data_IF_736032947022
#
_entry.id   IF_736032947022
#
_cell.length_a   1.000
_cell.length_b   1.000
_cell.length_c   1.000
_cell.angle_alpha   90.00
_cell.angle_beta   90.00
_cell.angle_gamma   90.00
#
_symmetry.space_group_name_H-M   'P 1'
#
loop_
_entity.id
_entity.type
_entity.pdbx_description
1 polymer ?
#
# COMPACT_ATOMS: atom_id res chain seq x y z
N UNK A 1 -24.60 -6.22 8.76
CA UNK A 1 -23.84 -5.60 10.28
C UNK A 1 -22.40 -7.24 10.36
N UNK A 2 -21.61 -6.90 10.18
CA UNK A 2 -20.44 -8.01 10.48
C UNK A 2 -19.54 -7.53 11.11
N UNK A 3 -18.61 -8.72 12.15
CA UNK A 3 -17.92 -8.59 12.96
C UNK A 3 -16.54 -8.57 12.28
N UNK A 4 -15.72 -7.47 11.95
CA UNK A 4 -14.38 -7.27 11.82
C UNK A 4 -13.07 -7.06 12.24
N UNK A 5 -12.33 -7.93 11.85
CA UNK A 5 -10.98 -7.17 13.03
C UNK A 5 -10.34 -6.84 12.32
N UNK A 6 -9.40 -5.57 12.29
CA UNK A 6 -8.40 -4.79 11.57
C UNK A 6 -6.91 -5.19 12.69
N UNK A 7 -6.16 -6.01 11.80
CA UNK A 7 -4.92 -5.91 11.80
C UNK A 7 -3.79 -5.08 11.48
N UNK A 8 -3.01 -4.64 12.64
CA UNK A 8 -2.29 -3.40 12.42
C UNK A 8 -2.95 -2.07 13.08
N UNK A 9 -2.72 -0.90 14.44
CA UNK A 9 -2.75 0.04 14.80
C UNK A 9 -2.23 1.22 14.19
N UNK A 10 -1.54 0.94 13.19
CA UNK A 10 -0.80 1.92 12.43
C UNK A 10 -1.80 3.04 11.82
N UNK A 11 -1.90 4.42 11.01
CA UNK A 11 -2.34 5.25 10.65
C UNK A 11 -3.51 3.95 9.56
N UNK A 12 -3.29 3.80 9.11
CA UNK A 12 -4.43 3.00 7.66
C UNK A 12 -5.16 2.34 8.68
N UNK A 13 -4.60 1.64 9.60
CA UNK A 13 -5.47 0.39 10.32
C UNK A 13 -6.49 0.98 11.09
N UNK A 14 -6.17 2.22 12.49
CA UNK A 14 -6.85 3.11 12.75
C UNK A 14 -8.21 3.46 11.99
N UNK A 15 -7.45 4.22 10.51
CA UNK A 15 -8.36 4.90 9.57
C UNK A 15 -9.61 3.87 8.76
N UNK A 16 -9.30 2.47 8.36
CA UNK A 16 -9.98 1.72 8.01
C UNK A 16 -10.96 1.24 9.17
N UNK A 17 -10.70 0.76 10.81
CA UNK A 17 -11.20 0.56 11.31
C UNK A 17 -12.15 1.72 12.05
N UNK A 18 -11.93 3.16 12.04
CA UNK A 18 -12.95 4.16 11.96
C UNK A 18 -14.11 4.01 10.90
N UNK A 19 -13.29 4.08 9.56
CA UNK A 19 -14.29 4.03 8.69
C UNK A 19 -15.85 2.72 8.96
N UNK A 20 -15.23 1.51 9.11
CA UNK A 20 -15.96 0.65 9.18
C UNK A 20 -17.05 0.98 10.57
N UNK A 21 -16.02 0.96 11.84
CA UNK A 21 -17.23 1.30 12.64
C UNK A 21 -18.27 2.16 12.43
N UNK A 22 -18.22 3.81 11.95
CA UNK A 22 -19.65 4.27 10.87
C UNK A 22 -20.03 4.05 10.22
N UNK A 23 -19.97 2.72 9.74
CA UNK A 23 -20.80 1.83 8.86
C UNK A 23 -21.77 1.09 9.78
N UNK A 24 -21.80 1.53 10.99
CA UNK A 24 -22.19 0.37 11.66
C UNK A 24 -21.76 -1.49 12.15
N UNK A 25 -20.52 -1.28 11.75
CA UNK A 25 -19.85 -2.88 12.03
C UNK A 25 -19.44 -3.00 13.20
N UNK A 26 -19.29 -4.12 13.76
CA UNK A 26 -18.22 -4.22 15.34
C UNK A 26 -16.70 -4.61 14.75
N UNK A 27 -15.95 -3.81 15.44
CA UNK A 27 -14.91 -3.91 14.74
C UNK A 27 -13.40 -3.75 15.98
N UNK A 28 -12.50 -4.84 15.74
CA UNK A 28 -11.91 -5.00 16.80
C UNK A 28 -10.82 -4.78 16.31
N UNK A 29 -9.83 -3.69 16.71
CA UNK A 29 -8.51 -3.07 16.92
C UNK A 29 -7.54 -3.72 16.81
N UNK A 30 -6.75 -4.35 16.54
CA UNK A 30 -5.55 -5.12 17.24
C UNK A 30 -3.94 -4.49 16.51
N UNK A 31 -3.17 -4.33 17.64
CA UNK A 31 -1.71 -3.93 17.32
C UNK A 31 -0.85 -5.12 17.51
N UNK A 32 0.48 -5.10 16.66
CA UNK A 32 1.59 -6.07 17.10
C UNK A 32 2.50 -5.60 17.88
N UNK A 33 3.54 -6.31 18.22
CA UNK A 33 4.23 -5.70 18.96
C UNK A 33 4.75 -4.16 19.03
N UNK A 34 5.20 -3.72 17.73
CA UNK A 34 5.17 -2.38 17.80
C UNK A 34 4.65 -1.28 18.14
N UNK A 35 2.94 -1.75 18.24
CA UNK A 35 1.66 -0.89 18.41
C UNK A 35 1.38 -0.77 19.87
N UNK A 36 1.94 -1.18 20.94
CA UNK A 36 1.54 -1.84 22.21
C UNK A 36 1.38 -0.32 22.67
N UNK A 37 2.71 0.74 22.72
CA UNK A 37 2.10 1.82 23.23
C UNK A 37 0.77 2.89 22.40
N UNK A 38 0.45 2.71 20.84
CA UNK A 38 -0.73 3.17 20.48
C UNK A 38 -1.53 2.52 21.02
N UNK A 39 -1.80 1.03 21.45
CA UNK A 39 -3.50 0.24 21.70
C UNK A 39 -3.49 1.11 23.24
N UNK A 40 -2.32 0.60 24.15
CA UNK A 40 -2.68 1.90 25.30
C UNK A 40 -3.30 2.98 25.51
N UNK A 41 -3.06 3.91 24.54
CA UNK A 41 -3.12 5.25 24.37
C UNK A 41 -5.08 5.21 24.20
N UNK A 42 -5.32 3.89 23.51
CA UNK A 42 -6.46 3.88 22.53
C UNK A 42 -7.27 3.60 23.72
N UNK A 43 -7.18 2.30 24.81
CA UNK A 43 -7.65 2.10 25.74
C UNK A 43 -7.77 3.13 26.36
N UNK A 44 -6.53 4.09 26.78
CA UNK A 44 -7.55 5.08 27.89
C UNK A 44 -7.89 6.36 27.23
N UNK A 45 -7.38 6.58 26.23
CA UNK A 45 -8.08 8.33 25.80
C UNK A 45 -8.90 8.15 24.22
N UNK A 46 -9.21 6.85 23.84
CA UNK A 46 -9.02 6.69 22.16
C UNK A 46 -9.01 7.40 21.51
N UNK A 47 -7.41 8.12 21.53
CA UNK A 47 -7.19 9.25 20.99
C UNK A 47 -6.04 8.80 20.25
N UNK A 48 -6.20 8.86 18.50
CA UNK A 48 -5.00 8.17 17.60
C UNK A 48 -3.76 9.42 17.96
N UNK A 49 -3.37 9.43 18.15
CA UNK A 49 -2.00 10.73 18.48
C UNK A 49 -1.77 11.38 17.33
N UNK A 50 -0.95 9.94 15.94
CA UNK A 50 -0.53 10.32 14.68
C UNK A 50 -1.74 10.89 13.65
N UNK A 51 -2.86 10.29 14.31
CA UNK A 51 -4.00 10.92 12.91
C UNK A 51 -4.69 12.40 13.89
N UNK A 52 -4.11 12.56 15.17
CA UNK A 52 -4.85 13.22 15.57
C UNK A 52 -7.06 13.24 15.91
N UNK A 53 -7.15 11.88 16.25
CA UNK A 53 -8.62 12.42 16.00
C UNK A 53 -9.37 11.05 17.24
N UNK A 54 -10.15 11.38 17.94
CA UNK A 54 -10.73 10.64 18.64
C UNK A 54 -11.60 9.15 17.95
N UNK A 55 -11.27 8.07 18.00
CA UNK A 55 -11.77 6.83 17.22
C UNK A 55 -13.14 6.20 18.17
N UNK A 56 -14.03 6.43 17.18
CA UNK A 56 -15.57 5.55 17.67
C UNK A 56 -15.47 4.58 18.75
N UNK A 57 -16.66 4.97 19.97
CA UNK A 57 -16.84 4.16 21.32
C UNK A 57 -17.06 2.44 20.47
N UNK A 58 -17.91 2.23 19.43
CA UNK A 58 -18.00 1.02 19.26
C UNK A 58 -16.26 -0.10 18.79
N UNK A 59 -15.55 0.83 19.00
CA UNK A 59 -14.39 -0.21 18.81
C UNK A 59 -13.74 -0.48 19.83
N UNK A 60 -13.62 -2.40 20.14
CA UNK A 60 -12.44 -2.80 20.67
C UNK A 60 -11.15 -2.78 20.16
N UNK A 61 -9.87 -2.50 21.46
CA UNK A 61 -8.72 -2.63 21.15
C UNK A 61 -7.68 -3.60 22.10
N UNK A 62 -7.51 -4.13 21.23
CA UNK A 62 -6.74 -5.37 21.69
C UNK A 62 -5.08 -5.41 21.56
N UNK A 63 -3.95 -5.86 22.06
CA UNK A 63 -2.69 -5.51 22.38
C UNK A 63 -2.11 -7.03 21.32
N UNK A 64 -0.94 -7.48 21.41
CA UNK A 64 -0.46 -8.06 20.84
C UNK A 64 -0.58 -9.89 21.16
N UNK A 65 -0.64 -9.57 22.44
CA UNK A 65 -0.76 -11.29 22.76
C UNK A 65 -2.67 -11.49 23.10
N UNK A 66 -3.27 -10.83 22.96
CA UNK A 66 -4.84 -10.97 22.51
C UNK A 66 -5.42 -10.99 21.11
N UNK A 67 -4.58 -11.66 19.85
CA UNK A 67 -4.79 -11.69 18.77
C UNK A 67 -5.98 -13.01 18.60
N UNK A 68 -6.11 -13.94 19.74
CA UNK A 68 -7.29 -14.82 19.37
C UNK A 68 -8.77 -14.15 19.85
N UNK A 69 -8.61 -13.28 20.65
CA UNK A 69 -9.55 -12.98 21.02
C UNK A 69 -10.03 -11.75 20.13
N UNK A 70 -8.96 -10.88 19.54
CA UNK A 70 -9.55 -9.99 18.13
C UNK A 70 -10.03 -11.22 17.09
N UNK A 71 -10.07 -11.93 16.65
CA UNK A 71 -10.40 -12.24 15.84
C UNK A 71 -12.12 -13.45 15.97
N UNK A 72 -11.83 -13.41 17.51
CA UNK A 72 -13.33 -14.30 17.82
C UNK A 72 -14.18 -13.82 17.09
N UNK A 73 -14.99 -14.95 16.43
CA UNK A 73 -16.37 -14.70 15.29
C UNK A 73 -15.59 -13.33 14.62
N UNK A 74 -14.96 -12.90 14.16
CA UNK A 74 -14.69 -12.38 12.73
C UNK A 74 -15.32 -13.23 11.60
N UNK A 75 -15.92 -12.29 11.44
CA UNK A 75 -16.37 -12.55 9.53
C UNK A 75 -15.30 -11.64 8.27
N UNK A 76 -14.80 -10.82 8.58
CA UNK A 76 -13.92 -9.69 7.98
C UNK A 76 -12.41 -9.53 8.46
N UNK A 77 -11.27 -9.76 8.25
CA UNK A 77 -9.90 -9.72 8.80
C UNK A 77 -9.64 -8.76 7.74
N UNK A 78 -9.23 -7.66 8.10
CA UNK A 78 -8.18 -6.16 7.32
C UNK A 78 -6.87 -6.31 7.73
N UNK A 79 -5.76 -6.65 6.82
CA UNK A 79 -4.32 -6.74 7.13
C UNK A 79 -3.90 -5.20 6.89
N UNK A 80 -3.66 -3.90 7.55
CA UNK A 80 -3.21 -3.03 7.54
C UNK A 80 -1.59 -3.05 8.39
N UNK A 81 -0.78 -3.85 8.25
CA UNK A 81 0.32 -3.69 8.26
C UNK A 81 1.16 -3.23 7.94
N UNK A 82 3.07 -3.19 7.67
CA UNK A 82 3.64 -2.93 6.58
C UNK A 82 3.18 -4.02 6.17
N UNK A 83 4.08 -4.25 4.65
CA UNK A 83 4.52 -5.07 3.63
C UNK A 83 5.04 -6.06 3.95
N UNK A 84 6.56 -6.05 4.48
CA UNK A 84 7.30 -7.20 5.32
C UNK A 84 6.93 -8.07 6.63
N UNK A 85 5.82 -6.85 7.49
CA UNK A 85 5.11 -8.07 8.18
C UNK A 85 4.06 -9.02 7.67
N UNK A 86 3.53 -8.67 6.89
CA UNK A 86 2.33 -9.17 6.52
C UNK A 86 2.22 -10.86 6.59
N UNK A 87 3.65 -11.58 5.82
CA UNK A 87 3.73 -12.94 6.00
C UNK A 87 3.41 -13.66 7.43
N UNK A 88 4.33 -12.77 8.55
CA UNK A 88 4.12 -13.75 10.09
C UNK A 88 3.32 -13.06 10.39
N UNK A 89 2.53 -12.03 10.63
CA UNK A 89 0.75 -11.71 11.01
C UNK A 89 0.17 -12.66 10.26
N UNK A 90 -0.09 -13.06 9.12
CA UNK A 90 -1.04 -13.76 9.02
C UNK A 90 -0.61 -15.26 8.70
N UNK A 91 0.11 -15.59 9.08
CA UNK A 91 0.44 -16.93 9.55
C UNK A 91 -0.04 -17.17 11.20
N UNK A 92 0.12 -16.17 11.58
CA UNK A 92 -0.29 -16.25 13.57
C UNK A 92 -1.73 -16.18 13.21
N UNK A 93 -2.09 -15.59 12.60
CA UNK A 93 -3.80 -15.14 12.53
C UNK A 93 -4.47 -16.18 12.04
N UNK A 94 -3.51 -16.74 10.99
CA UNK A 94 -4.48 -17.70 10.11
C UNK A 94 -4.96 -19.39 11.03
N UNK A 95 -4.24 -19.61 12.26
CA UNK A 95 -4.60 -20.08 13.23
C UNK A 95 -5.77 -19.92 13.82
N UNK A 96 -6.74 -18.81 13.66
CA UNK A 96 -7.73 -18.51 14.45
C UNK A 96 -9.13 -18.32 13.45
N UNK A 97 -8.42 -18.48 11.91
CA UNK A 97 -9.94 -18.15 11.04
C UNK A 97 -10.67 -19.11 10.97
N UNK A 98 -11.74 -18.74 10.86
CA UNK A 98 -13.12 -19.63 10.50
C UNK A 98 -12.80 -19.03 9.44
N UNK A 99 -14.24 -20.29 8.93
CA UNK A 99 -14.63 -20.83 7.68
C UNK A 99 -15.08 -19.81 7.17
N UNK A 100 -15.56 -19.55 5.74
CA UNK A 100 -16.17 -18.29 5.30
C UNK A 100 -15.81 -16.70 5.55
N UNK A 101 -14.60 -16.61 6.15
CA UNK A 101 -14.06 -15.25 6.55
C UNK A 101 -13.38 -14.59 5.32
N UNK A 102 -13.57 -13.48 5.23
CA UNK A 102 -13.20 -12.70 4.51
C UNK A 102 -11.45 -11.87 4.39
N UNK A 103 -10.66 -12.20 4.05
CA UNK A 103 -9.63 -10.97 4.10
C UNK A 103 -9.19 -10.37 3.37
N UNK A 104 -8.90 -9.09 3.97
CA UNK A 104 -8.47 -7.78 2.83
C UNK A 104 -7.17 -7.20 3.23
N UNK A 105 -6.43 -6.88 2.04
CA UNK A 105 -5.13 -6.78 2.15
C UNK A 105 -4.99 -5.34 1.74
N UNK A 106 -5.08 -4.24 2.53
CA UNK A 106 -4.63 -3.17 2.34
C UNK A 106 -3.09 -2.45 2.53
N UNK A 107 -2.55 -3.58 2.72
CA UNK A 107 -0.88 -3.09 2.72
C UNK A 107 -0.16 -2.81 1.38
N UNK A 108 0.64 -2.32 1.09
CA UNK A 108 1.11 -2.08 -0.39
C UNK A 108 2.53 -2.37 -0.72
N UNK A 109 2.68 -3.06 -0.82
CA UNK A 109 4.38 -3.31 -1.31
C UNK A 109 4.82 -4.52 -2.37
N UNK A 110 5.96 -5.17 -2.68
CA UNK A 110 6.06 -6.07 -3.79
C UNK A 110 6.46 -7.25 -2.64
N UNK A 111 6.32 -8.59 -2.50
CA UNK A 111 6.36 -9.51 -1.74
C UNK A 111 7.53 -10.34 -2.10
N UNK A 112 8.05 -11.20 -1.44
CA UNK A 112 9.18 -11.70 -1.61
C UNK A 112 9.13 -12.84 -2.70
N UNK A 113 10.08 -13.46 -3.55
CA UNK A 113 9.82 -14.52 -4.57
C UNK A 113 9.92 -15.67 -3.75
N UNK A 114 8.45 -16.36 -4.09
CA UNK A 114 7.71 -16.32 -5.09
C UNK A 114 6.89 -15.36 -6.09
N UNK A 115 6.01 -14.84 -4.73
CA UNK A 115 4.78 -14.20 -5.15
C UNK A 115 5.51 -12.82 -5.66
N UNK A 116 3.70 -12.68 -6.40
CA UNK A 116 4.07 -11.45 -7.44
C UNK A 116 3.07 -10.14 -6.73
N UNK A 117 2.34 -10.88 -5.59
CA UNK A 117 1.06 -10.09 -5.35
C UNK A 117 1.28 -10.94 -3.82
N UNK A 118 0.78 -9.36 -2.68
CA UNK A 118 1.00 -9.77 -0.80
C UNK A 118 -0.72 -10.70 -0.97
N UNK A 119 -1.58 -10.32 -1.98
CA UNK A 119 -2.81 -11.85 -1.49
C UNK A 119 -2.64 -12.93 -1.87
N UNK A 120 -1.45 -13.06 -3.13
CA UNK A 120 -0.93 -14.51 -3.25
C UNK A 120 -0.06 -14.96 -2.20
N UNK A 121 0.96 -14.24 -1.71
CA UNK A 121 1.37 -14.70 -0.14
C UNK A 121 0.77 -15.07 0.72
N UNK A 122 -0.63 -14.00 1.15
CA UNK A 122 -1.67 -13.90 2.03
C UNK A 122 -1.95 -15.62 1.79
N UNK A 123 -2.38 -16.06 0.66
CA UNK A 123 -3.16 -17.09 0.17
C UNK A 123 -2.56 -18.59 0.74
N UNK A 124 -1.14 -18.54 0.33
CA UNK A 124 -0.13 -19.25 0.64
C UNK A 124 -0.33 -19.43 2.22
N UNK A 125 -0.04 -18.41 2.71
CA UNK A 125 0.34 -18.60 4.11
C UNK A 125 -1.00 -19.26 5.43
N UNK A 126 -2.00 -18.92 4.48
CA UNK A 126 -3.58 -19.63 4.97
C UNK A 126 -3.66 -21.20 5.00
N UNK A 127 -3.28 -21.28 3.38
CA UNK A 127 -3.67 -22.68 2.67
C UNK A 127 -3.25 -23.65 3.26
N UNK A 128 -2.41 -23.96 4.15
CA UNK A 128 -2.71 -25.50 4.59
C UNK A 128 -3.78 -25.66 5.88
N UNK A 129 -4.92 -24.90 5.87
CA UNK A 129 -5.72 -25.08 7.00
C UNK A 129 -7.29 -24.74 6.95
N UNK A 130 -7.74 -23.70 5.84
CA UNK A 130 -8.77 -23.58 5.99
C UNK A 130 -8.89 -23.00 4.60
N UNK A 131 -8.07 -23.52 3.59
CA UNK A 131 -8.11 -22.90 2.30
C UNK A 131 -9.13 -22.61 0.93
N UNK A 132 -10.22 -23.96 1.13
CA UNK A 132 -11.53 -23.44 -0.01
C UNK A 132 -12.47 -22.73 0.20
N UNK A 133 -12.79 -21.73 1.55
CA UNK A 133 -13.70 -21.18 2.03
C UNK A 133 -12.69 -19.96 1.98
N UNK A 134 -11.83 -19.59 2.08
CA UNK A 134 -11.01 -18.17 2.57
C UNK A 134 -11.80 -17.32 1.50
N UNK A 135 -11.46 -15.95 1.52
CA UNK A 135 -11.97 -15.16 0.02
C UNK A 135 -10.57 -14.52 0.34
N UNK A 136 -9.69 -13.90 -0.04
CA UNK A 136 -8.59 -13.11 -0.17
C UNK A 136 -8.35 -11.84 -1.42
N UNK A 137 -8.91 -10.25 -0.73
CA UNK A 137 -8.61 -9.70 -1.60
C UNK A 137 -8.13 -7.99 -1.11
N UNK A 138 -7.44 -7.92 -2.67
CA UNK A 138 -6.86 -6.31 -2.28
C UNK A 138 -7.22 -5.50 -2.97
N UNK A 139 -6.98 -4.68 -1.88
CA UNK A 139 -7.48 -3.20 -1.95
C UNK A 139 -6.51 -1.85 -2.71
N UNK A 140 -6.87 -1.04 -3.36
CA UNK A 140 -6.25 0.00 -4.00
C UNK A 140 -6.80 1.21 -3.93
N UNK A 141 -6.29 2.25 -4.57
CA UNK A 141 -6.90 3.31 -5.17
C UNK A 141 -6.15 4.95 -3.68
N UNK A 142 -6.91 5.70 -3.96
CA UNK A 142 -6.33 6.92 -3.33
C UNK A 142 -6.76 7.14 -2.15
N UNK A 143 -6.51 6.51 -1.15
CA UNK A 143 -6.73 6.21 0.57
C UNK A 143 -5.73 7.14 1.65
N UNK A 144 -5.83 8.16 1.70
CA UNK A 144 -5.00 8.86 2.89
C UNK A 144 -5.78 8.68 4.23
N UNK A 145 -4.96 8.07 5.17
CA UNK A 145 -5.42 7.77 6.62
C UNK A 145 -6.09 9.20 7.32
N UNK A 146 -5.71 9.81 7.11
CA UNK A 146 -5.74 11.38 7.60
C UNK A 146 -7.02 11.83 6.86
N UNK A 147 -7.41 11.62 5.83
CA UNK A 147 -8.74 11.60 4.99
C UNK A 147 -10.14 11.05 5.14
N UNK A 148 -9.47 9.54 5.20
CA UNK A 148 -10.66 8.39 5.62
C UNK A 148 -10.71 8.74 6.78
N UNK A 149 -10.28 8.74 7.96
CA UNK A 149 -10.53 8.74 9.33
C UNK A 149 -11.32 10.20 9.51
N UNK A 150 -11.70 11.02 8.77
CA UNK A 150 -12.35 11.52 9.11
C UNK A 150 -12.98 12.17 7.84
N UNK A 151 -13.94 11.19 7.44
CA UNK A 151 -15.24 11.11 6.62
C UNK A 151 -14.21 12.05 5.35
N UNK A 152 -13.87 12.40 4.81
CA UNK A 152 -13.12 13.39 3.69
C UNK A 152 -13.73 12.25 2.31
N UNK A 153 -14.42 12.84 1.02
CA UNK A 153 -14.85 11.60 0.47
C UNK A 153 -13.84 11.22 -0.33
N UNK A 154 -14.23 9.91 -0.54
CA UNK A 154 -12.49 8.79 -0.97
C UNK A 154 -13.27 7.77 -1.64
N UNK A 155 -12.58 7.39 -2.95
CA UNK A 155 -13.25 6.31 -3.73
C UNK A 155 -11.72 5.71 -3.55
N UNK A 156 -12.11 4.13 -3.54
CA UNK A 156 -11.27 2.85 -3.36
C UNK A 156 -11.67 1.35 -4.42
N UNK A 157 -10.28 1.04 -5.23
CA UNK A 157 -11.10 -0.18 -5.44
C UNK A 157 -10.25 -1.65 -5.51
N UNK A 158 -11.24 -2.43 -5.21
CA UNK A 158 -11.42 -3.92 -4.40
C UNK A 158 -10.47 -5.03 -5.73
N UNK A 159 -9.44 -5.14 -6.19
CA UNK A 159 -9.08 -6.43 -6.72
C UNK A 159 -9.09 -8.03 -6.63
N UNK A 160 -10.22 -8.61 -6.94
CA UNK A 160 -10.70 -9.85 -6.72
C UNK A 160 -11.65 -10.96 -7.77
N UNK A 161 -11.34 -12.11 -7.52
CA UNK A 161 -11.81 -12.38 -9.09
C UNK A 161 -13.27 -13.18 -8.17
N UNK A 162 -13.90 -13.76 -7.13
CA UNK A 162 -15.04 -14.19 -6.69
C UNK A 162 -16.03 -12.97 -7.02
N UNK A 163 -16.83 -13.34 -7.47
CA UNK A 163 -18.00 -11.98 -7.50
C UNK A 163 -18.69 -11.73 -6.28
N UNK A 164 -19.16 -13.03 -5.42
CA UNK A 164 -19.85 -13.21 -4.39
C UNK A 164 -18.52 -11.82 -3.22
N UNK A 165 -17.40 -11.94 -3.02
CA UNK A 165 -16.38 -11.25 -2.43
C UNK A 165 -16.44 -9.98 -2.43
N UNK A 166 -16.58 -9.75 -4.38
CA UNK A 166 -16.64 -8.25 -5.01
C UNK A 166 -17.53 -7.36 -4.64
N UNK A 167 -18.83 -8.26 -4.44
CA UNK A 167 -20.25 -7.72 -4.27
C UNK A 167 -19.60 -7.63 -2.62
N UNK A 168 -19.96 -8.46 -1.69
CA UNK A 168 -19.67 -7.71 -0.12
C UNK A 168 -18.42 -6.95 0.38
N UNK A 169 -17.66 -6.92 -0.45
CA UNK A 169 -16.23 -6.00 0.09
C UNK A 169 -16.86 -4.43 -0.58
N UNK A 170 -17.46 -4.29 -1.51
CA UNK A 170 -18.58 -2.94 -1.84
C UNK A 170 -19.46 -2.85 -0.74
N UNK A 171 -20.13 -3.66 -0.26
CA UNK A 171 -21.52 -3.55 0.65
C UNK A 171 -20.77 -2.87 1.99
N UNK A 172 -19.20 -3.63 2.36
CA UNK A 172 -19.34 -3.34 3.73
C UNK A 172 -18.38 -2.18 3.92
N UNK A 173 -18.23 -1.51 2.74
CA UNK A 173 -16.81 -0.18 2.31
C UNK A 173 -17.91 1.14 2.16
N UNK A 174 -18.66 0.55 1.15
CA UNK A 174 -19.44 1.92 0.46
C UNK A 174 -20.59 2.57 1.22
N UNK A 175 -20.37 3.85 1.77
CA UNK A 175 -21.40 4.68 2.17
C UNK A 175 -21.19 6.07 1.08
N UNK A 176 -21.80 7.38 1.84
CA UNK A 176 -21.33 8.49 1.51
C UNK A 176 -20.18 9.52 1.62
N UNK A 177 -19.58 8.63 1.95
CA UNK A 177 -18.19 9.28 2.16
C UNK A 177 -16.88 8.15 1.47
N UNK A 178 -17.44 7.23 1.11
CA UNK A 178 -16.63 6.53 0.34
C UNK A 178 -17.53 5.04 -0.48
N UNK A 179 -16.85 5.84 -1.59
CA UNK A 179 -16.97 4.97 -3.09
C UNK A 179 -16.15 3.53 -3.32
N UNK A 180 -17.19 2.71 -2.93
CA UNK A 180 -16.41 1.19 -3.08
C UNK A 180 -16.09 0.66 -4.30
N UNK A 181 -14.84 0.44 -5.27
CA UNK A 181 -15.68 -0.43 -6.67
C UNK A 181 -15.33 -1.65 -6.75
N UNK A 182 -14.80 -2.33 -7.77
CA UNK A 182 -14.30 -4.04 -7.53
C UNK A 182 -14.15 -4.16 -9.14
N UNK A 183 -12.60 -5.03 -9.40
CA UNK A 183 -12.28 -5.17 -10.27
C UNK A 183 -12.01 -7.05 -10.22
N UNK A 184 -11.76 -7.62 -11.47
CA UNK A 184 -10.90 -8.71 -11.21
C UNK A 184 -9.65 -8.68 -11.42
N UNK A 185 -8.93 -7.64 -12.03
CA UNK A 185 -7.81 -7.33 -11.73
C UNK A 185 -7.05 -7.37 -10.84
N UNK A 186 -6.64 -8.47 -9.76
CA UNK A 186 -6.18 -8.28 -8.55
C UNK A 186 -4.67 -8.06 -9.19
N UNK A 187 -4.08 -8.16 -10.21
CA UNK A 187 -2.48 -7.99 -10.16
C UNK A 187 -1.92 -6.65 -10.60
N UNK A 188 -3.07 -5.55 -11.36
CA UNK A 188 -2.86 -4.65 -11.93
C UNK A 188 -3.54 -3.76 -10.50
N UNK A 189 -4.53 -4.02 -9.59
CA UNK A 189 -4.62 -3.28 -8.21
C UNK A 189 -3.06 -3.27 -7.26
N UNK A 190 -2.57 -4.23 -7.43
CA UNK A 190 -1.82 -4.73 -6.29
C UNK A 190 -0.56 -3.97 -6.73
N UNK A 191 0.07 -4.32 -7.87
CA UNK A 191 1.29 -4.12 -8.83
C UNK A 191 0.79 -2.15 -8.57
N UNK A 192 0.07 -1.70 -9.00
CA UNK A 192 -0.10 -0.24 -9.35
C UNK A 192 -0.03 0.31 -7.49
N UNK A 193 -0.20 -0.11 -6.29
CA UNK A 193 -0.58 0.46 -5.41
C UNK A 193 0.82 -0.04 -4.70
N UNK A 194 1.52 -1.02 -5.21
CA UNK A 194 2.92 -0.83 -4.60
C UNK A 194 4.29 0.03 -5.01
N UNK A 195 3.75 0.16 -6.63
CA UNK A 195 4.70 0.93 -7.49
C UNK A 195 4.63 2.44 -7.50
N UNK A 196 3.35 2.77 -7.41
CA UNK A 196 2.92 3.84 -6.79
C UNK A 196 4.22 4.65 -5.62
N UNK A 197 4.55 3.98 -4.10
CA UNK A 197 5.53 4.35 -3.37
C UNK A 197 6.95 4.42 -4.02
N UNK A 198 7.20 3.53 -4.78
CA UNK A 198 8.75 3.84 -5.70
C UNK A 198 8.54 5.19 -6.52
N UNK A 199 7.90 5.48 -6.94
CA UNK A 199 8.07 6.34 -8.42
C UNK A 199 7.64 7.58 -7.21
N UNK A 200 6.39 7.46 -6.37
CA UNK A 200 6.71 9.05 -5.52
C UNK A 200 8.04 9.66 -5.09
N UNK A 201 9.27 8.33 -5.10
CA UNK A 201 10.41 8.92 -4.61
C UNK A 201 11.04 9.51 -5.52
N UNK A 202 11.00 9.49 -6.79
CA UNK A 202 11.84 10.01 -8.10
C UNK A 202 11.01 11.51 -8.44
N UNK A 203 9.61 11.22 -8.12
CA UNK A 203 8.66 13.03 -8.70
C UNK A 203 8.83 13.43 -7.20
N UNK A 204 9.34 13.38 -6.01
CA UNK A 204 9.43 13.58 -4.79
C UNK A 204 11.19 14.77 -4.82
N UNK A 205 12.08 14.38 -5.59
CA UNK A 205 13.45 15.08 -6.01
C UNK A 205 13.15 16.18 -6.74
N UNK A 206 11.64 16.63 -7.42
CA UNK A 206 11.38 17.82 -8.08
C UNK A 206 10.89 18.93 -6.84
N UNK A 207 10.75 18.62 -5.68
CA UNK A 207 10.23 19.20 -4.51
C UNK A 207 11.19 19.67 -4.00
N UNK A 208 12.41 18.56 -3.92
CA UNK A 208 13.46 19.47 -3.27
C UNK A 208 14.54 20.41 -3.64
N UNK A 209 14.42 20.54 -5.03
CA UNK A 209 14.93 21.57 -5.78
C UNK A 209 14.54 23.01 -5.57
N UNK A 210 16.00 23.60 -5.65
CA UNK A 210 16.00 25.14 -5.23
C UNK A 210 14.91 25.77 -6.59
N UNK A 211 15.28 24.82 -7.83
CA UNK A 211 13.94 25.63 -8.31
C UNK A 211 12.59 24.69 -8.58
N UNK A 212 11.63 26.03 -9.38
CA UNK A 212 10.20 24.97 -9.51
C UNK A 212 10.36 24.36 -10.62
N UNK A 213 10.34 22.96 -10.81
CA UNK A 213 9.81 21.90 -11.27
C UNK A 213 8.93 21.51 -11.63
N UNK A 214 7.97 21.94 -11.48
CA UNK A 214 6.16 21.74 -12.29
C UNK A 214 6.15 20.88 -13.61
N UNK A 215 6.87 21.60 -14.75
CA UNK A 215 7.21 20.79 -16.15
C UNK A 215 7.50 18.88 -15.80
N UNK A 216 8.53 19.22 -15.04
CA UNK A 216 10.09 18.47 -15.22
C UNK A 216 8.72 16.88 -14.27
N UNK A 217 8.03 17.65 -12.63
CA UNK A 217 7.15 16.74 -12.22
C UNK A 217 5.81 15.94 -13.13
N UNK A 218 5.68 16.70 -13.67
CA UNK A 218 4.70 16.57 -14.72
C UNK A 218 4.78 15.17 -15.59
N UNK A 219 6.17 15.41 -15.96
CA UNK A 219 6.92 14.75 -17.17
C UNK A 219 7.47 12.99 -16.12
N UNK A 220 7.70 13.22 -15.01
CA UNK A 220 7.85 12.07 -14.45
C UNK A 220 6.40 11.02 -14.25
N UNK A 221 5.30 11.61 -13.75
CA UNK A 221 4.21 11.60 -13.63
C UNK A 221 3.74 10.68 -14.70
N UNK A 222 3.80 11.73 -15.53
CA UNK A 222 3.89 11.12 -17.19
C UNK A 222 4.10 8.95 -17.46
N UNK A 223 5.40 9.65 -16.97
CA UNK A 223 6.41 8.50 -17.79
C UNK A 223 6.17 7.01 -16.49
N UNK A 224 5.76 7.65 -15.19
CA UNK A 224 6.09 6.76 -14.06
C UNK A 224 4.35 5.90 -14.75
N UNK A 225 3.58 6.48 -15.25
CA UNK A 225 2.36 5.63 -15.97
C UNK A 225 2.06 4.69 -16.63
N UNK A 226 3.58 4.99 -18.00
CA UNK A 226 4.00 4.64 -19.23
C UNK A 226 4.39 3.24 -18.26
N UNK A 227 5.53 3.13 -17.71
CA UNK A 227 6.38 2.00 -16.90
C UNK A 227 5.35 1.33 -15.87
N UNK A 228 4.34 2.13 -15.28
CA UNK A 228 3.85 1.00 -14.41
C UNK A 228 2.40 0.13 -15.28
N UNK A 229 2.26 0.62 -16.77
CA UNK A 229 1.43 0.30 -17.44
C UNK A 229 2.23 -1.11 -18.16
N UNK A 230 3.18 -0.53 -18.31
CA UNK A 230 4.49 -1.66 -19.22
C UNK A 230 4.55 -3.13 -18.23
N UNK A 231 4.87 -2.56 -17.03
CA UNK A 231 5.26 -4.13 -16.09
C UNK A 231 3.59 -4.44 -15.29
N UNK A 232 2.77 -4.02 -15.60
CA UNK A 232 1.31 -4.36 -15.16
C UNK A 232 0.91 -5.43 -16.38
N UNK A 233 1.03 -4.90 -17.25
CA UNK A 233 0.42 -5.84 -18.45
C UNK A 233 1.27 -6.57 -19.18
N UNK A 234 2.65 -6.80 -18.59
CA UNK A 234 3.26 -8.10 -19.10
C UNK A 234 3.65 -9.36 -17.96
N UNK A 235 2.55 -8.70 -16.29
CA UNK A 235 2.12 -9.64 -15.68
C UNK A 235 1.09 -9.98 -15.57
N UNK A 236 0.19 -9.71 -16.71
CA UNK A 236 -1.37 -10.11 -16.86
C UNK A 236 -2.13 -9.18 -16.04
N UNK A 237 -2.01 -8.18 -16.02
CA UNK A 237 -2.90 -6.79 -15.47
C UNK A 237 -3.51 -5.75 -16.92
N UNK A 238 -4.62 -5.59 -16.57
CA UNK A 238 -5.43 -4.19 -17.25
C UNK A 238 -4.77 -3.04 -17.03
N UNK A 239 -4.70 -2.49 -18.84
CA UNK A 239 -4.24 -1.01 -18.53
C UNK A 239 -5.49 -0.27 -18.31
N UNK A 240 -6.60 -0.31 -17.87
CA UNK A 240 -7.86 0.63 -17.35
C UNK A 240 -7.60 0.09 -15.70
N UNK A 241 -6.89 -0.28 -15.33
CA UNK A 241 -6.79 -0.54 -13.84
C UNK A 241 -5.59 0.38 -13.65
N UNK A 242 -4.65 0.70 -14.41
CA UNK A 242 -3.51 0.99 -14.15
C UNK A 242 -4.17 2.79 -14.81
N UNK A 243 -4.66 3.37 -15.51
CA UNK A 243 -4.87 4.70 -15.92
C UNK A 243 -6.68 5.09 -14.34
N UNK A 244 -6.99 3.80 -14.15
CA UNK A 244 -8.08 4.39 -13.22
C UNK A 244 -7.81 4.55 -11.84
N UNK A 245 -8.20 4.52 -10.57
CA UNK A 245 -7.73 4.56 -9.29
C UNK A 245 -6.33 4.20 -8.54
N UNK A 246 -6.35 2.68 -9.24
CA UNK A 246 -5.34 1.70 -8.48
C UNK A 246 -3.85 2.42 -8.52
N UNK A 247 -3.88 3.13 -10.14
CA UNK A 247 -2.64 3.64 -10.79
C UNK A 247 -2.53 5.03 -10.38
N UNK A 248 -3.43 5.79 -11.57
CA UNK A 248 -3.29 7.38 -11.47
C UNK A 248 -3.89 7.86 -10.62
N UNK A 249 -5.05 7.72 -10.06
CA UNK A 249 -5.79 8.08 -8.78
C UNK A 249 -4.48 8.12 -7.46
N UNK A 250 -4.22 6.56 -7.35
CA UNK A 250 -3.44 6.28 -5.91
C UNK A 250 -2.18 7.05 -6.18
N UNK A 251 -1.27 7.17 -7.08
CA UNK A 251 -0.12 7.64 -7.71
C UNK A 251 -0.53 9.10 -7.50
N UNK A 252 -1.30 10.28 -7.99
CA UNK A 252 -1.42 11.43 -7.82
C UNK A 252 -1.40 11.97 -6.43
N UNK A 253 -2.10 11.44 -5.84
CA UNK A 253 -2.47 11.58 -4.09
C UNK A 253 -1.47 11.39 -3.15
N UNK A 254 -0.28 10.46 -3.95
CA UNK A 254 0.93 9.62 -3.18
C UNK A 254 1.56 10.89 -3.71
N UNK A 255 2.22 11.67 -4.51
CA UNK A 255 3.12 12.31 -4.65
C UNK A 255 2.48 14.52 -4.79
N UNK A 256 1.31 13.98 -4.25
CA UNK A 256 0.93 15.48 -3.19
C UNK A 256 1.50 15.63 -1.96
N UNK A 257 2.04 14.63 -1.45
CA UNK A 257 2.74 14.53 -0.33
C UNK A 257 2.76 13.00 0.42
N UNK A 258 3.52 13.17 1.75
CA UNK A 258 3.44 11.68 2.02
C UNK A 258 5.33 11.39 2.38
N UNK A 259 5.22 10.58 2.84
CA UNK A 259 6.94 9.79 3.08
C UNK A 259 7.94 9.22 2.38
N UNK A 260 7.38 8.95 1.07
CA UNK A 260 8.54 8.40 -0.31
C UNK A 260 8.66 9.90 -0.57
N UNK A 261 7.53 10.70 -0.90
CA UNK A 261 7.93 12.40 -1.83
C UNK A 261 8.92 13.14 -0.90
N UNK A 262 8.49 12.97 0.51
CA UNK A 262 9.68 14.13 1.63
C UNK A 262 10.87 13.10 1.33
N UNK A 263 10.87 11.93 1.14
CA UNK A 263 12.11 11.50 1.13
C UNK A 263 12.89 11.68 -0.02
N UNK A 264 12.21 11.66 -1.02
CA UNK A 264 12.22 11.93 -2.51
C UNK A 264 12.82 13.66 -2.66
N UNK A 265 12.26 14.72 -1.92
CA UNK A 265 12.78 15.83 -1.69
C UNK A 265 14.19 15.91 -0.88
N UNK A 266 14.13 15.66 0.31
CA UNK A 266 15.43 15.49 0.85
C UNK A 266 16.47 15.16 -0.18
N UNK A 267 16.39 13.85 -0.77
CA UNK A 267 17.67 13.85 -1.92
C UNK A 267 17.86 14.37 -3.34
N UNK A 268 16.12 15.45 -3.12
CA UNK A 268 16.26 16.55 -4.53
C UNK A 268 17.01 17.81 -3.76
N UNK A 269 16.78 17.91 -2.38
CA UNK A 269 17.95 18.89 -1.50
C UNK A 269 19.67 18.72 -1.65
N UNK A 270 20.16 17.78 -1.94
CA UNK A 270 21.21 17.05 -2.74
C UNK A 270 21.63 15.96 -0.99
N UNK A 271 21.09 15.16 -0.15
CA UNK A 271 21.02 14.46 0.74
C UNK A 271 21.26 13.24 -0.05
N UNK A 272 22.77 12.49 0.60
CA UNK A 272 22.88 10.90 0.41
C UNK A 272 21.45 10.15 0.42
N UNK A 273 21.36 9.00 -0.06
CA UNK A 273 20.34 8.21 0.71
C UNK A 273 20.06 7.87 2.07
N UNK A 274 21.46 7.34 2.81
CA UNK A 274 21.55 7.44 3.87
C UNK A 274 21.41 9.01 5.09
N UNK A 275 21.95 9.98 4.36
CA UNK A 275 21.76 10.52 5.63
C UNK A 275 20.11 11.12 5.43
N UNK A 276 19.39 11.10 4.51
CA UNK A 276 17.81 11.12 4.19
C UNK A 276 17.11 9.74 5.12
N UNK A 277 17.36 9.17 4.96
CA UNK A 277 16.89 7.89 5.97
C UNK A 277 16.95 7.94 7.04
N UNK A 278 18.12 8.64 7.66
CA UNK A 278 18.79 8.91 9.14
C UNK A 278 17.59 10.41 9.83
N UNK A 279 17.53 11.42 8.11
CA UNK A 279 16.31 12.67 8.93
C UNK A 279 15.08 11.66 9.06
N UNK A 280 14.81 10.47 8.38
CA UNK A 280 13.25 10.20 8.27
C UNK A 280 13.27 9.11 9.68
N UNK A 281 14.05 9.10 10.38
CA UNK A 281 14.07 8.24 11.55
C UNK A 281 12.58 7.62 12.04
N UNK A 282 12.51 6.45 12.44
CA UNK A 282 11.41 6.11 12.82
C UNK A 282 10.02 6.12 11.80
N UNK A 283 10.58 6.59 10.44
CA UNK A 283 9.78 6.80 9.44
C UNK A 283 9.60 5.24 8.54
N UNK A 284 8.71 4.24 8.15
CA UNK A 284 8.83 2.98 6.90
C UNK A 284 8.96 4.23 5.60
N UNK A 285 9.85 4.15 4.43
CA UNK A 285 10.18 4.24 3.37
C UNK A 285 9.82 3.30 2.52
N UNK A 286 8.36 2.55 2.10
CA UNK A 286 7.83 1.66 1.56
C UNK A 286 8.12 1.58 0.37
N UNK A 287 8.41 3.01 -0.34
CA UNK A 287 9.06 2.81 -1.74
C UNK A 287 10.34 2.73 -1.81
N UNK A 288 11.63 2.59 -0.92
CA UNK A 288 13.14 2.37 -0.98
C UNK A 288 12.75 0.97 -1.14
N UNK A 289 12.35 0.10 0.03
CA UNK A 289 12.15 -1.31 0.01
C UNK A 289 11.12 -1.86 -1.42
N UNK A 290 10.30 -1.52 -2.20
CA UNK A 290 9.19 -1.42 -2.96
C UNK A 290 10.10 -1.50 -4.38
N UNK A 291 11.13 -0.37 -4.66
CA UNK A 291 12.24 -0.31 -5.80
C UNK A 291 12.95 -1.86 -5.84
N UNK A 292 13.31 -1.84 -4.86
CA UNK A 292 14.26 -3.27 -4.47
C UNK A 292 13.57 -4.57 -5.29
N UNK A 293 12.29 -5.01 -4.84
CA UNK A 293 11.39 -5.77 -5.51
C UNK A 293 10.62 -5.50 -6.42
N UNK A 294 10.74 -4.32 -7.35
CA UNK A 294 10.44 -4.03 -8.80
C UNK A 294 11.65 -4.56 -9.30
N UNK A 295 12.66 -4.06 -8.27
CA UNK A 295 14.18 -4.51 -9.50
C UNK A 295 14.10 -5.70 -10.39
N UNK A 296 14.32 -6.98 -8.67
CA UNK A 296 13.72 -8.31 -9.04
C UNK A 296 13.00 -8.37 -10.31
N UNK A 297 11.58 -8.13 -9.85
CA UNK A 297 10.19 -8.32 -11.34
C UNK A 297 10.74 -8.23 -12.48
N UNK A 298 11.74 -7.10 -12.45
CA UNK A 298 12.30 -6.34 -13.85
C UNK A 298 13.25 -7.02 -14.54
N UNK A 299 14.43 -7.97 -13.55
CA UNK A 299 15.73 -8.72 -14.32
C UNK A 299 14.42 -9.66 -14.73
N UNK A 300 13.66 -10.47 -14.00
CA UNK A 300 12.74 -11.67 -14.43
C UNK A 300 12.34 -11.77 -15.76
N UNK A 301 11.75 -10.51 -16.48
CA UNK A 301 10.95 -10.11 -17.33
C UNK A 301 12.44 -9.31 -18.51
N UNK A 302 13.12 -9.28 -17.94
CA UNK A 302 14.80 -8.83 -19.02
C UNK A 302 14.90 -10.92 -19.59
N UNK A 303 15.01 -11.56 -17.95
CA UNK A 303 15.69 -12.80 -18.70
C UNK A 303 14.87 -13.57 -19.42
N UNK A 304 13.66 -13.31 -19.56
CA UNK A 304 12.84 -13.93 -20.52
C UNK A 304 12.58 -13.15 -21.68
N UNK A 305 13.29 -11.88 -21.99
CA UNK A 305 13.41 -11.30 -23.30
C UNK A 305 12.34 -10.77 -23.07
N UNK A 306 11.62 -9.98 -22.66
CA UNK A 306 10.04 -9.29 -22.24
C UNK A 306 10.09 -8.14 -22.20
N UNK A 307 11.52 -7.05 -21.77
CA UNK A 307 11.48 -5.80 -21.26
C UNK A 307 12.88 -6.00 -21.59
N UNK A 308 13.35 -4.40 -21.58
CA UNK A 308 14.61 -3.83 -22.02
C UNK A 308 14.62 -2.74 -20.75
N UNK A 309 14.78 -2.47 -19.48
CA UNK A 309 14.95 -1.60 -18.80
C UNK A 309 15.10 -0.35 -18.72
N UNK A 310 16.52 -0.21 -19.65
CA UNK A 310 17.08 1.66 -20.41
C UNK A 310 16.02 2.00 -21.35
N UNK A 311 15.72 1.16 -22.12
CA UNK A 311 14.30 1.44 -23.37
C UNK A 311 12.83 1.26 -22.62
N UNK A 312 12.49 0.30 -21.74
CA UNK A 312 11.21 0.65 -21.39
C UNK A 312 10.51 1.15 -20.30
N UNK A 313 12.05 1.29 -19.44
CA UNK A 313 11.43 1.70 -18.56
C UNK A 313 12.64 2.56 -17.50
N UNK A 314 12.98 3.55 -18.09
CA UNK A 314 13.66 4.51 -18.18
C UNK A 314 14.33 5.44 -16.89
N UNK A 315 12.79 5.67 -16.21
CA UNK A 315 12.77 6.06 -14.97
C UNK A 315 12.71 5.80 -14.02
N UNK A 316 12.62 4.73 -14.09
CA UNK A 316 12.78 3.65 -12.97
C UNK A 316 14.22 3.11 -13.02
N UNK A 317 15.13 2.91 -14.12
CA UNK A 317 16.14 2.87 -14.29
C UNK A 317 17.06 4.05 -13.48
N UNK A 318 16.69 5.07 -13.70
CA UNK A 318 16.88 6.13 -12.89
C UNK A 318 16.76 6.50 -11.21
N UNK A 319 15.94 5.95 -10.92
CA UNK A 319 15.05 5.43 -9.64
C UNK A 319 16.15 4.40 -8.93
N UNK A 320 16.10 3.03 -9.52
CA UNK A 320 17.10 2.29 -9.18
C UNK A 320 18.39 2.87 -8.90
N UNK A 321 19.20 3.71 -9.71
CA UNK A 321 20.75 4.30 -9.69
C UNK A 321 20.98 5.54 -9.06
N UNK A 322 19.73 6.37 -8.85
CA UNK A 322 19.50 6.88 -7.20
C UNK A 322 19.61 6.44 -6.13
N UNK A 323 19.15 5.14 -5.76
CA UNK A 323 18.56 4.64 -4.36
C UNK A 323 19.98 3.08 -4.20
N UNK A 324 20.37 3.31 -5.26
CA UNK A 324 21.37 1.56 -5.02
C UNK A 324 22.26 1.76 -5.71
N UNK A 325 22.60 2.79 -6.77
CA UNK A 325 24.14 3.20 -7.17
C UNK A 325 24.49 4.74 -6.60
N UNK A 326 23.99 5.25 -5.59
CA UNK A 326 24.82 7.10 -5.37
C UNK A 326 24.44 7.39 -6.40
N UNK A 327 23.85 7.29 -7.29
CA UNK A 327 23.52 8.51 -8.69
C UNK A 327 22.64 9.37 -7.97
N UNK A 328 23.58 10.68 -8.06
CA UNK A 328 23.09 12.27 -7.01
C UNK A 328 21.46 12.47 -8.55
N UNK A 329 20.60 13.15 -7.20
CA UNK A 329 19.41 13.22 -7.69
C UNK A 329 19.14 14.69 -8.99
N UNK A 330 20.82 15.44 -9.28
CA UNK A 330 20.64 16.25 -9.92
C UNK A 330 21.12 15.80 -11.19
N UNK A 331 21.92 14.93 -11.82
CA UNK A 331 22.28 13.92 -12.27
C UNK A 331 21.61 12.86 -13.13
N UNK A 332 20.30 12.94 -11.94
CA UNK A 332 18.90 11.95 -12.63
C UNK A 332 18.35 12.84 -13.11
N UNK A 333 18.23 13.64 -13.51
CA UNK A 333 17.28 14.79 -13.96
C UNK A 333 17.94 15.19 -15.07
N UNK A 334 19.11 15.57 -15.32
CA UNK A 334 20.23 15.87 -16.31
C UNK A 334 20.06 14.58 -17.11
N UNK A 335 19.87 13.25 -16.90
CA UNK A 335 19.99 11.79 -17.79
C UNK A 335 18.73 11.89 -18.17
N UNK A 336 17.80 12.06 -17.14
CA UNK A 336 15.95 11.54 -18.42
C UNK A 336 16.15 12.69 -18.94
N UNK A 337 16.29 13.90 -19.05
CA UNK A 337 16.43 15.24 -20.55
C UNK A 337 17.29 14.41 -21.98
N UNK A 338 18.42 13.94 -21.23
CA UNK A 338 19.68 13.21 -22.51
C UNK A 338 18.87 12.60 -23.45
N UNK A 339 18.42 11.23 -22.60
CA UNK A 339 18.26 10.11 -23.25
C UNK A 339 17.13 9.94 -23.42
N UNK A 340 15.65 10.75 -23.40
CA UNK A 340 14.37 11.17 -23.57
C UNK A 340 14.09 11.34 -25.53
#
# INVERSE_FOLDING_TARGET
>A
MSQTTVLGAGMMGAATASHLARRGHQVNLWGTELDEKIISLLRESRKHKTLGVTLPESILFFQAQELEKALDNAEVVVIAVVSHAVAKIVQRAALFFKRGITVINVAKGIPPSPYLTLTQLIKDKIFPRAAESIQVVGMGGPARASELVRAVPTAVIFGVREKEAASFCSHIFSNSDLRASVTDDVIGVELCAAMKNAYAIIVGICQGSDRKMDNTRAAFITQAIREMTRIVTLKGGKVETVSGLAGVGDLYVTVQGGRNGAFGALLGQGMTVDEALKQMENQTIEGYATTAGISRLVRELEREGKLNLRQDLPLFNLLYALLYQAKPAQQVIKDYWKNS
#
